data_IF_825108709938
#
_entry.id   IF_825108709938
#
_cell.length_a   1.000
_cell.length_b   1.000
_cell.length_c   1.000
_cell.angle_alpha   90.00
_cell.angle_beta   90.00
_cell.angle_gamma   90.00
#
_symmetry.space_group_name_H-M   'P 1'
#
loop_
_entity.id
_entity.type
_entity.pdbx_description
1 polymer ?
#
# COMPACT_ATOMS: atom_id res chain seq x y z
N UNK A 1 -9.04 -23.45 -31.38
CA UNK A 1 -7.87 -22.13 -30.06
C UNK A 1 -8.80 -21.02 -29.27
N UNK A 2 -9.73 -21.29 -28.53
CA UNK A 2 -10.38 -20.34 -27.69
C UNK A 2 -10.03 -20.33 -25.97
N UNK A 3 -8.92 -21.01 -25.99
CA UNK A 3 -8.88 -21.17 -24.01
C UNK A 3 -7.55 -20.57 -23.69
N UNK A 4 -7.75 -18.86 -24.07
CA UNK A 4 -6.58 -18.23 -23.83
C UNK A 4 -6.77 -16.75 -23.34
N UNK A 5 -8.09 -16.59 -22.98
CA UNK A 5 -8.60 -15.37 -23.08
C UNK A 5 -9.00 -15.30 -21.60
N UNK A 6 -8.90 -15.85 -20.52
CA UNK A 6 -8.89 -15.79 -19.03
C UNK A 6 -8.64 -16.08 -18.27
N UNK A 7 -6.74 -16.02 -18.26
CA UNK A 7 -6.30 -15.77 -17.48
C UNK A 7 -6.09 -14.09 -16.82
N UNK A 8 -7.26 -13.99 -15.99
CA UNK A 8 -7.03 -13.13 -14.95
C UNK A 8 -5.95 -12.74 -14.49
N UNK A 9 -5.49 -11.74 -15.46
CA UNK A 9 -3.82 -11.41 -15.06
C UNK A 9 -3.58 -10.47 -13.61
N UNK A 10 -3.41 -11.67 -12.42
CA UNK A 10 -3.32 -10.97 -11.71
C UNK A 10 -2.27 -9.41 -11.91
N UNK A 11 -2.74 -8.23 -11.40
CA UNK A 11 -1.35 -7.29 -11.99
C UNK A 11 -0.18 -7.88 -10.66
N UNK A 12 0.77 -7.51 -11.41
CA UNK A 12 2.16 -7.41 -10.96
C UNK A 12 2.47 -7.13 -9.24
N UNK A 13 3.41 -7.55 -8.91
CA UNK A 13 3.80 -7.36 -7.24
C UNK A 13 3.85 -5.92 -7.69
N UNK A 14 4.88 -5.37 -8.46
CA UNK A 14 5.43 -4.18 -8.32
C UNK A 14 3.89 -3.26 -8.58
N UNK A 15 2.56 -3.39 -9.87
CA UNK A 15 1.42 -2.96 -9.81
C UNK A 15 0.70 -2.54 -8.40
N UNK A 16 1.09 -3.61 -7.71
CA UNK A 16 0.17 -3.76 -7.11
C UNK A 16 1.07 -2.83 -5.73
N UNK A 17 2.35 -3.05 -5.55
CA UNK A 17 3.19 -1.68 -4.97
C UNK A 17 2.15 -0.16 -5.31
N UNK A 18 2.31 0.11 -6.09
CA UNK A 18 2.32 1.57 -7.09
C UNK A 18 0.55 1.85 -6.50
N UNK A 19 0.03 0.79 -6.63
CA UNK A 19 -1.40 1.21 -6.66
C UNK A 19 -1.77 1.57 -4.99
N UNK A 20 -1.00 0.39 -4.41
CA UNK A 20 -1.10 1.08 -2.83
C UNK A 20 -0.58 2.00 -2.02
N UNK A 21 0.78 2.66 -2.71
CA UNK A 21 1.62 3.83 -2.47
C UNK A 21 0.19 4.80 -2.69
N UNK A 22 -0.26 5.24 -4.16
CA UNK A 22 -1.19 5.93 -4.34
C UNK A 22 -2.32 6.08 -3.55
N UNK A 23 -2.68 4.99 -2.77
CA UNK A 23 -3.85 4.87 -1.79
C UNK A 23 -3.43 5.79 -0.44
N UNK A 24 -2.30 5.32 -0.43
CA UNK A 24 -1.69 5.71 0.98
C UNK A 24 -1.35 7.13 0.87
N UNK A 25 -1.19 8.11 0.08
CA UNK A 25 -1.30 9.15 -0.96
C UNK A 25 -2.90 9.94 -0.14
N UNK A 26 -3.76 9.33 -1.01
CA UNK A 26 -4.50 9.54 -1.16
C UNK A 26 -5.63 9.79 0.09
N UNK A 27 -5.44 8.78 0.88
CA UNK A 27 -5.62 8.39 2.38
C UNK A 27 -5.38 9.64 3.17
N UNK A 28 -4.10 9.55 3.21
CA UNK A 28 -3.03 11.04 3.84
C UNK A 28 -3.74 12.53 3.47
N UNK A 29 -4.34 12.89 2.58
CA UNK A 29 -4.48 13.92 2.04
C UNK A 29 -5.68 13.97 2.63
N UNK A 30 -6.88 12.98 2.64
CA UNK A 30 -8.37 12.66 2.91
C UNK A 30 -8.06 13.57 4.38
N UNK A 31 -7.24 12.81 5.20
CA UNK A 31 -7.33 13.10 6.97
C UNK A 31 -7.25 14.73 6.85
N UNK A 32 -6.19 15.12 6.24
CA UNK A 32 -5.85 16.70 6.55
C UNK A 32 -6.78 17.57 5.56
N UNK A 33 -7.80 17.24 4.66
CA UNK A 33 -9.00 17.78 3.74
C UNK A 33 -10.40 17.57 4.97
N UNK A 34 -10.47 16.45 5.43
CA UNK A 34 -11.75 16.15 6.34
C UNK A 34 -12.11 17.47 6.78
N UNK A 35 -13.01 17.84 7.06
CA UNK A 35 -13.37 18.58 8.25
C UNK A 35 -14.65 17.84 9.29
N UNK A 36 -14.94 16.68 8.69
CA UNK A 36 -15.85 15.81 9.88
C UNK A 36 -14.39 14.57 10.45
N UNK A 37 -15.22 14.37 11.61
CA UNK A 37 -14.29 13.68 12.91
C UNK A 37 -14.45 12.32 12.31
N UNK A 38 -15.59 11.49 11.68
CA UNK A 38 -16.04 10.21 11.45
C UNK A 38 -15.24 10.26 9.86
N UNK A 39 -14.89 11.14 9.10
CA UNK A 39 -14.22 11.13 7.65
C UNK A 39 -12.59 10.90 8.33
N UNK A 40 -12.21 11.39 8.77
CA UNK A 40 -10.90 11.55 9.46
C UNK A 40 -10.44 10.39 9.77
N UNK A 41 -11.39 9.15 10.52
CA UNK A 41 -11.26 8.10 11.50
C UNK A 41 -11.57 7.10 10.11
N UNK A 42 -12.47 7.59 9.33
CA UNK A 42 -12.10 6.47 8.35
C UNK A 42 -10.94 6.67 7.29
N UNK A 43 -10.39 7.77 7.23
CA UNK A 43 -9.72 7.81 6.28
C UNK A 43 -8.07 7.35 7.19
N UNK A 44 -8.26 7.16 8.40
CA UNK A 44 -7.04 6.83 9.15
C UNK A 44 -7.22 5.52 9.25
N UNK A 45 -8.40 4.71 9.32
CA UNK A 45 -8.51 3.03 9.29
C UNK A 45 -7.95 2.99 8.00
N UNK A 46 -8.61 2.93 6.91
CA UNK A 46 -8.09 2.82 5.15
C UNK A 46 -6.46 3.16 5.15
N UNK A 47 -6.43 3.82 5.43
CA UNK A 47 -4.15 4.12 5.67
C UNK A 47 -3.62 2.99 6.49
N UNK A 48 -4.36 2.76 7.20
CA UNK A 48 -3.62 1.61 8.39
C UNK A 48 -3.77 0.04 7.51
N UNK A 49 -4.94 -0.19 7.32
CA UNK A 49 -5.03 -1.15 6.40
C UNK A 49 -4.15 -1.44 5.12
N UNK A 50 -4.47 -0.06 3.84
CA UNK A 50 -3.10 -0.07 3.46
C UNK A 50 -1.52 -0.35 3.54
N UNK A 51 -1.54 0.26 4.52
CA UNK A 51 -0.33 0.36 4.68
C UNK A 51 0.32 -1.29 5.17
N UNK A 52 -0.81 -2.13 5.85
CA UNK A 52 -0.12 -3.02 6.12
C UNK A 52 -0.47 -4.39 4.69
N UNK A 53 -1.23 -4.04 4.08
CA UNK A 53 -0.82 -4.65 2.18
C UNK A 53 0.31 -4.47 1.66
N UNK A 54 0.71 -2.75 1.78
CA UNK A 54 1.40 -2.83 1.30
C UNK A 54 2.85 -3.48 1.42
N UNK A 55 3.47 -3.02 2.86
CA UNK A 55 4.30 -3.69 3.61
C UNK A 55 4.44 -5.38 2.70
N UNK A 56 3.37 -5.98 3.17
CA UNK A 56 3.27 -7.32 2.39
C UNK A 56 3.58 -7.43 1.06
N UNK A 57 2.72 -6.58 0.28
CA UNK A 57 3.47 -6.68 -1.16
C UNK A 57 5.25 -6.62 -1.32
N UNK A 58 5.42 -5.54 -0.19
CA UNK A 58 6.76 -4.94 -0.31
C UNK A 58 7.86 -6.38 -0.40
N UNK A 59 7.34 -6.96 0.94
CA UNK A 59 7.70 -8.10 1.56
C UNK A 59 8.35 -9.42 0.61
N UNK A 60 7.23 -9.42 -0.59
CA UNK A 60 7.15 -10.07 -1.13
C UNK A 60 7.78 -10.11 -2.33
N UNK A 61 7.98 -8.89 -2.91
CA UNK A 61 8.53 -8.53 -4.34
C UNK A 61 10.27 -8.28 -3.93
N UNK A 62 11.07 -7.78 -2.42
CA UNK A 62 12.04 -8.03 -2.05
C UNK A 62 12.39 -8.88 -1.10
N UNK A 63 11.98 -9.55 -0.71
CA UNK A 63 12.30 -11.27 0.38
C UNK A 63 11.87 -10.10 1.48
N UNK A 64 12.41 -11.12 2.58
CA UNK A 64 12.43 -10.41 3.80
C UNK A 64 13.79 -9.98 4.28
N UNK A 65 13.92 -9.02 3.37
CA UNK A 65 15.34 -8.31 3.88
C UNK A 65 14.78 -7.33 5.02
N UNK A 66 15.26 -7.47 6.38
CA UNK A 66 14.66 -7.17 7.37
C UNK A 66 15.12 -5.47 7.40
N UNK A 67 14.17 -5.04 7.40
CA UNK A 67 14.19 -3.30 6.77
C UNK A 67 15.10 -2.55 8.14
N UNK A 68 16.63 -2.53 7.79
CA UNK A 68 17.65 -1.72 8.78
C UNK A 68 16.55 -0.46 9.18
N UNK A 69 16.02 -0.43 9.87
CA UNK A 69 16.09 0.71 10.72
C UNK A 69 16.64 1.77 10.57
N UNK A 70 16.77 2.33 9.30
CA UNK A 70 17.57 3.35 9.50
C UNK A 70 16.97 4.65 10.25
N UNK A 71 17.54 4.31 11.34
CA UNK A 71 17.38 5.13 12.51
C UNK A 71 18.44 6.73 11.64
N UNK A 72 18.31 7.91 12.03
CA UNK A 72 18.65 8.75 11.73
C UNK A 72 20.40 8.72 12.06
N UNK A 73 21.01 7.84 12.50
CA UNK A 73 22.13 7.66 13.22
C UNK A 73 23.22 6.74 12.88
N UNK A 74 22.92 6.22 11.58
CA UNK A 74 24.11 6.35 10.28
C UNK A 74 25.31 5.56 10.89
N UNK A 75 25.51 4.61 12.13
CA UNK A 75 26.85 4.53 12.53
C UNK A 75 27.02 2.74 12.67
#
# INVERSE_FOLDING_TARGET
MKQELQREREPSIEARLARHFAAQKKYLRRQEEAIDQRDKELARLLFEENRTAYLRAYHELYGSHPYIEVNEDGR
#
